data_IF_725082236971
#
_entry.id   IF_725082236971
#
_cell.length_a   1.000
_cell.length_b   1.000
_cell.length_c   1.000
_cell.angle_alpha   90.00
_cell.angle_beta   90.00
_cell.angle_gamma   90.00
#
_symmetry.space_group_name_H-M   'P 1'
#
loop_
_entity.id
_entity.type
_entity.pdbx_description
1 polymer ?
#
# COMPACT_ATOMS: atom_id res chain seq x y z
N UNK A 1 13.29 27.06 4.09
CA UNK A 1 14.11 26.16 4.00
C UNK A 1 13.85 25.26 5.22
N UNK A 2 13.06 24.62 5.83
CA UNK A 2 12.77 23.61 6.33
C UNK A 2 12.61 22.96 5.83
N UNK A 3 11.23 22.77 4.93
CA UNK A 3 10.59 21.63 4.54
C UNK A 3 11.21 20.55 3.58
N UNK A 4 12.14 21.00 2.70
CA UNK A 4 13.35 20.06 2.30
C UNK A 4 13.93 19.09 3.62
N UNK A 5 14.08 19.31 4.47
CA UNK A 5 14.71 18.40 5.63
C UNK A 5 13.58 17.73 6.24
N UNK A 6 12.12 18.14 6.02
CA UNK A 6 11.45 16.97 6.36
C UNK A 6 11.22 16.05 5.28
N UNK A 7 11.20 16.39 3.87
CA UNK A 7 11.03 15.51 2.89
C UNK A 7 12.06 15.11 2.81
N UNK A 8 13.53 15.04 3.12
CA UNK A 8 14.72 14.56 2.86
C UNK A 8 14.48 13.44 3.99
N UNK A 9 14.04 13.74 4.89
CA UNK A 9 13.38 12.62 6.19
C UNK A 9 12.68 11.96 5.92
N UNK A 10 12.13 11.93 5.43
CA UNK A 10 10.44 11.10 5.21
C UNK A 10 11.40 10.09 4.10
N UNK A 11 11.66 10.99 2.90
CA UNK A 11 12.39 9.50 2.04
C UNK A 11 13.26 8.92 2.70
N UNK A 12 14.69 9.68 3.40
CA UNK A 12 15.58 8.71 4.33
C UNK A 12 14.73 7.58 5.49
N UNK A 13 13.44 7.63 5.79
CA UNK A 13 13.02 6.69 6.79
C UNK A 13 12.38 6.02 5.59
N UNK A 14 12.14 5.99 4.42
CA UNK A 14 11.31 5.19 3.92
C UNK A 14 12.49 4.43 3.09
N UNK A 15 13.44 4.89 2.39
CA UNK A 15 14.48 4.61 1.86
C UNK A 15 15.29 3.70 2.90
N UNK A 16 15.30 3.90 4.36
CA UNK A 16 15.19 3.28 5.45
C UNK A 16 14.87 1.69 5.50
N UNK A 17 13.66 2.09 5.49
CA UNK A 17 12.74 0.39 6.03
C UNK A 17 12.65 0.13 4.40
N UNK A 18 13.01 0.15 2.98
CA UNK A 18 13.14 -0.44 1.91
C UNK A 18 14.86 -0.87 2.06
N UNK A 19 15.72 -0.69 2.41
CA UNK A 19 17.24 -0.83 2.59
C UNK A 19 17.55 -2.25 3.84
N UNK A 20 16.16 -1.30 4.97
CA UNK A 20 16.35 -2.68 6.13
C UNK A 20 15.85 -3.83 5.83
N UNK A 21 14.81 -3.94 4.96
CA UNK A 21 14.14 -5.02 4.54
C UNK A 21 15.21 -5.75 3.52
N UNK A 22 15.41 -5.28 2.54
CA UNK A 22 16.80 -5.98 1.72
C UNK A 22 17.94 -6.14 2.10
N UNK A 23 18.41 -5.63 3.29
CA UNK A 23 19.06 -6.30 4.34
C UNK A 23 18.92 -7.69 4.94
N UNK A 24 18.10 -7.49 6.02
CA UNK A 24 17.04 -8.37 6.54
C UNK A 24 16.94 -9.61 5.44
N UNK A 25 16.50 -9.40 4.02
CA UNK A 25 16.21 -10.87 2.92
C UNK A 25 17.61 -11.03 2.78
N UNK A 26 18.29 -10.03 2.53
CA UNK A 26 20.08 -10.47 2.23
C UNK A 26 20.73 -11.66 3.28
N UNK A 27 20.24 -10.71 4.60
CA UNK A 27 21.35 -11.48 5.66
C UNK A 27 20.49 -12.87 6.12
N UNK A 28 19.48 -13.19 6.12
CA UNK A 28 18.81 -14.28 5.91
C UNK A 28 19.80 -14.99 4.65
N UNK A 29 19.68 -14.37 3.35
CA UNK A 29 20.05 -15.21 2.22
C UNK A 29 21.91 -15.54 2.52
N UNK A 30 22.50 -14.81 2.86
CA UNK A 30 24.15 -15.24 3.35
C UNK A 30 24.10 -16.38 4.84
N UNK A 31 23.16 -16.07 5.59
CA UNK A 31 23.22 -17.02 6.52
C UNK A 31 22.94 -18.60 6.41
N UNK A 32 22.01 -18.30 5.22
CA UNK A 32 21.57 -19.92 4.52
C UNK A 32 23.05 -19.90 2.93
N UNK A 33 23.84 -19.19 2.87
CA UNK A 33 24.86 -19.44 1.64
C UNK A 33 25.85 -20.28 2.48
N UNK A 34 25.94 -20.21 3.97
CA UNK A 34 27.77 -21.58 4.61
C UNK A 34 26.53 -22.15 5.44
N UNK A 35 26.41 -23.85 4.90
CA UNK A 35 27.35 -24.73 4.17
C UNK A 35 27.67 -25.15 3.08
N UNK A 36 28.67 -25.73 2.66
CA UNK A 36 29.26 -26.60 1.91
C UNK A 36 28.32 -27.67 0.95
N UNK A 37 28.32 -27.53 -0.34
CA UNK A 37 28.31 -27.98 -1.17
C UNK A 37 26.69 -28.73 -1.82
N UNK A 38 25.95 -29.54 -3.10
CA UNK A 38 26.64 -29.22 -4.42
C UNK A 38 25.35 -28.08 -4.92
N UNK A 39 25.22 -27.83 -6.15
CA UNK A 39 24.29 -27.09 -7.21
C UNK A 39 22.86 -27.66 -7.30
N UNK A 40 21.84 -27.81 -6.86
CA UNK A 40 20.71 -28.38 -6.75
C UNK A 40 19.93 -27.11 -7.52
N UNK A 41 19.27 -27.09 -8.87
CA UNK A 41 18.54 -26.14 -9.30
C UNK A 41 17.64 -25.77 -8.08
N UNK A 42 17.44 -24.85 -7.86
CA UNK A 42 16.49 -23.32 -7.22
C UNK A 42 15.50 -23.92 -7.90
N UNK A 43 14.67 -24.99 -7.36
CA UNK A 43 12.81 -24.95 -7.10
C UNK A 43 12.91 -23.51 -6.84
N UNK A 44 12.47 -22.76 -6.88
CA UNK A 44 11.92 -21.63 -6.15
C UNK A 44 11.02 -22.15 -5.25
N UNK A 45 11.69 -22.33 -4.60
CA UNK A 45 10.51 -22.80 -2.49
C UNK A 45 9.57 -21.29 -2.40
N UNK A 46 8.22 -21.74 -3.38
CA UNK A 46 7.58 -20.62 -3.23
C UNK A 46 7.19 -20.52 -1.71
N UNK A 47 6.72 -19.46 -1.23
CA UNK A 47 6.30 -19.51 0.31
C UNK A 47 5.15 -20.51 0.06
N UNK A 48 4.98 -21.89 1.40
CA UNK A 48 4.06 -22.80 1.25
C UNK A 48 2.54 -22.07 0.97
N UNK A 49 1.68 -22.18 -0.09
CA UNK A 49 0.72 -21.74 -0.12
C UNK A 49 -0.11 -22.05 1.09
N UNK A 50 -0.92 -21.18 1.65
CA UNK A 50 -1.65 -20.89 3.20
C UNK A 50 -2.93 -21.96 2.47
N UNK A 51 -2.63 -22.88 3.54
CA UNK A 51 -3.99 -23.94 3.47
C UNK A 51 -5.23 -22.61 3.33
N UNK A 52 -6.24 -23.07 3.34
CA UNK A 52 -7.67 -22.62 3.02
C UNK A 52 -8.17 -21.89 4.84
N UNK A 53 -7.70 -22.84 5.50
CA UNK A 53 -8.15 -22.74 6.59
C UNK A 53 -6.94 -21.03 7.54
N UNK A 54 -5.74 -21.39 7.25
CA UNK A 54 -4.71 -20.34 7.88
C UNK A 54 -4.97 -18.98 6.16
N UNK A 55 -5.43 -19.15 5.11
CA UNK A 55 -6.01 -17.76 4.75
C UNK A 55 -7.27 -17.25 5.34
N UNK A 56 -7.81 -17.67 5.62
CA UNK A 56 -9.26 -17.09 6.27
C UNK A 56 -8.78 -16.74 7.55
N UNK A 57 -8.15 -17.77 8.12
CA UNK A 57 -8.13 -16.66 9.61
C UNK A 57 -6.93 -15.76 9.57
N UNK A 58 -6.10 -15.65 8.77
CA UNK A 58 -5.25 -14.47 8.17
C UNK A 58 -6.28 -13.29 7.86
N UNK A 59 -6.94 -13.36 6.86
CA UNK A 59 -7.85 -12.61 6.32
C UNK A 59 -9.21 -12.38 7.34
N UNK A 60 -9.63 -12.73 8.23
CA UNK A 60 -10.35 -12.33 8.99
C UNK A 60 -9.82 -11.57 10.09
N UNK A 61 -8.71 -11.97 10.90
CA UNK A 61 -8.06 -10.86 11.24
C UNK A 61 -7.65 -9.40 10.66
N UNK A 62 -7.19 -9.49 9.32
CA UNK A 62 -6.55 -8.47 8.75
C UNK A 62 -7.35 -7.50 8.25
N UNK A 63 -8.51 -7.82 7.38
CA UNK A 63 -9.14 -7.94 6.40
C UNK A 63 -10.00 -6.63 7.08
N UNK A 64 -9.95 -6.39 7.95
CA UNK A 64 -10.81 -5.11 8.77
C UNK A 64 -9.84 -3.67 8.55
N UNK A 65 -8.53 -4.13 8.32
CA UNK A 65 -7.84 -3.15 8.23
C UNK A 65 -8.24 -2.47 6.26
N UNK A 66 -8.43 -3.13 5.71
CA UNK A 66 -8.66 -2.71 4.63
C UNK A 66 -10.53 -1.76 4.57
N UNK A 67 -11.34 -1.86 5.33
CA UNK A 67 -12.31 -1.30 6.00
C UNK A 67 -11.58 0.17 6.18
N UNK A 68 -10.28 0.12 7.27
CA UNK A 68 -9.84 1.48 8.14
C UNK A 68 -9.46 2.49 7.01
N UNK A 69 -9.04 1.47 5.92
CA UNK A 69 -8.32 2.09 4.62
C UNK A 69 -9.47 2.40 3.68
N UNK A 70 -10.82 2.21 3.66
CA UNK A 70 -12.00 2.06 2.88
C UNK A 70 -12.97 3.95 3.42
N UNK A 71 -12.18 3.69 4.86
CA UNK A 71 -12.79 4.69 5.73
C UNK A 71 -11.94 5.73 5.66
N UNK A 72 -10.73 5.36 5.55
CA UNK A 72 -9.35 6.54 5.51
C UNK A 72 -9.90 7.64 3.77
N UNK A 73 -10.40 6.99 2.92
CA UNK A 73 -10.09 7.34 1.60
C UNK A 73 -11.55 7.68 1.60
N UNK A 74 -12.57 7.75 2.30
CA UNK A 74 -13.81 8.11 2.87
C UNK A 74 -13.79 9.92 3.43
N UNK A 75 -12.67 9.51 4.26
CA UNK A 75 -12.50 10.88 4.96
C UNK A 75 -11.59 12.04 3.80
N UNK A 76 -10.82 11.27 3.23
CA UNK A 76 -10.23 12.36 1.76
C UNK A 76 -11.72 12.94 1.28
N UNK A 77 -12.14 12.27 0.68
CA UNK A 77 -13.53 12.39 -0.50
C UNK A 77 -14.17 13.47 0.72
N UNK A 78 -14.64 13.49 2.12
CA UNK A 78 -15.13 14.91 2.34
C UNK A 78 -14.11 16.02 2.73
N UNK A 79 -13.39 16.05 3.28
CA UNK A 79 -12.22 16.98 3.25
C UNK A 79 -12.05 17.77 1.65
N UNK A 80 -11.77 16.85 0.78
CA UNK A 80 -11.64 17.27 -0.68
C UNK A 80 -13.16 18.08 -1.07
N UNK A 81 -14.30 17.35 -0.97
CA UNK A 81 -15.21 17.99 -1.52
C UNK A 81 -15.67 19.56 -0.21
N UNK A 82 -15.06 19.16 0.71
CA UNK A 82 -15.23 20.82 1.80
C UNK A 82 -14.40 21.46 1.30
N UNK A 83 -13.74 21.83 0.64
CA UNK A 83 -12.65 22.46 0.41
C UNK A 83 -12.47 22.54 -0.89
N UNK A 84 -12.96 21.81 -1.87
CA UNK A 84 -13.20 22.16 -3.10
C UNK A 84 -14.51 23.08 -3.45
N UNK A 85 -15.63 23.54 -2.62
CA UNK A 85 -16.80 23.93 -2.61
C UNK A 85 -16.02 25.41 -1.89
N UNK A 86 -14.99 25.43 -1.23
CA UNK A 86 -14.79 26.74 -1.03
C UNK A 86 -13.63 27.63 -1.54
N UNK A 87 -12.73 26.72 -2.50
CA UNK A 87 -11.42 27.07 -3.54
C UNK A 87 -12.30 26.98 -5.34
N UNK A 88 -13.40 26.63 -5.38
CA UNK A 88 -13.40 25.86 -6.70
C UNK A 88 -12.37 25.40 -7.41
N UNK A 89 -11.61 24.82 -6.55
CA UNK A 89 -10.59 24.24 -7.43
C UNK A 89 -10.64 22.92 -8.34
N UNK A 90 -10.81 22.47 -9.36
CA UNK A 90 -10.90 21.41 -10.20
C UNK A 90 -10.10 19.87 -9.79
N UNK A 91 -8.80 20.31 -9.33
CA UNK A 91 -7.74 19.44 -8.83
C UNK A 91 -8.46 18.65 -7.88
N UNK A 92 -9.48 19.17 -6.52
CA UNK A 92 -9.78 18.40 -5.69
C UNK A 92 -11.11 17.92 -5.73
N UNK A 93 -11.72 18.30 -6.96
CA UNK A 93 -13.18 17.56 -7.88
C UNK A 93 -12.10 15.96 -7.99
N UNK A 94 -11.07 16.24 -9.05
CA UNK A 94 -10.23 14.88 -9.46
C UNK A 94 -10.20 14.02 -7.79
N UNK A 95 -9.33 14.72 -7.00
CA UNK A 95 -9.11 14.04 -5.59
C UNK A 95 -10.18 13.20 -4.92
N UNK A 96 -11.46 14.15 -5.02
CA UNK A 96 -12.60 13.52 -4.27
C UNK A 96 -12.70 12.32 -5.23
N UNK A 97 -13.28 12.23 -6.51
CA UNK A 97 -13.66 11.10 -7.71
C UNK A 97 -12.40 9.51 -7.22
N UNK A 98 -11.50 9.81 -7.12
CA UNK A 98 -10.37 8.97 -7.05
C UNK A 98 -9.90 8.85 -6.09
N UNK A 99 -10.36 9.24 -4.87
CA UNK A 99 -10.33 8.63 -2.96
C UNK A 99 -11.63 7.69 -3.06
N UNK A 100 -13.26 8.49 -3.90
CA UNK A 100 -14.32 7.83 -3.77
C UNK A 100 -14.19 6.60 -4.37
N UNK A 101 -13.67 6.13 -5.37
CA UNK A 101 -13.00 4.89 -5.98
C UNK A 101 -12.47 4.03 -5.65
N UNK A 102 -11.46 4.49 -4.88
CA UNK A 102 -10.74 3.81 -3.89
C UNK A 102 -11.00 3.01 -2.67
N UNK A 103 -11.68 3.82 -2.03
CA UNK A 103 -13.13 3.22 -0.92
C UNK A 103 -13.72 1.81 -1.67
N UNK A 104 -14.58 2.74 -2.75
CA UNK A 104 -14.91 1.28 -3.32
C UNK A 104 -14.08 -0.11 -3.66
N UNK A 105 -13.05 0.10 -4.10
CA UNK A 105 -12.41 -1.07 -4.43
C UNK A 105 -11.72 -1.43 -3.34
N UNK A 106 -11.54 -1.02 -2.50
CA UNK A 106 -11.00 -1.11 -0.75
C UNK A 106 -12.14 -2.41 -0.45
N UNK A 107 -13.49 -2.28 -0.50
CA UNK A 107 -14.98 -3.09 0.00
C UNK A 107 -14.36 -4.63 -1.44
N UNK A 108 -14.01 -4.22 -2.86
CA UNK A 108 -14.27 -5.05 -3.69
C UNK A 108 -12.89 -6.15 -3.14
N UNK A 109 -11.80 -5.65 -2.82
CA UNK A 109 -11.02 -6.42 -2.56
C UNK A 109 -11.27 -7.01 -0.90
N UNK A 110 -11.67 -6.60 0.13
CA UNK A 110 -12.57 -7.10 1.13
C UNK A 110 -13.41 -8.28 1.05
N UNK A 111 -14.06 -8.27 0.42
CA UNK A 111 -14.67 -9.28 -0.71
C UNK A 111 -14.65 -10.46 -1.78
N UNK A 112 -13.78 -9.91 -2.40
CA UNK A 112 -13.14 -10.70 -3.56
C UNK A 112 -12.22 -11.14 -3.33
N UNK A 113 -11.29 -10.59 -2.76
CA UNK A 113 -10.15 -11.56 -2.66
C UNK A 113 -8.82 -11.74 -3.75
N UNK A 114 -9.38 -10.76 -4.63
CA UNK A 114 -8.76 -10.77 -6.12
C UNK A 114 -7.27 -9.88 -5.84
N UNK A 115 -6.55 -10.37 -6.34
CA UNK A 115 -5.18 -9.71 -6.76
C UNK A 115 -5.53 -8.49 -8.07
N UNK A 116 -6.12 -8.60 -8.70
CA UNK A 116 -6.79 -7.44 -9.84
C UNK A 116 -7.16 -6.09 -8.98
N UNK A 117 -8.06 -6.90 -8.09
CA UNK A 117 -8.73 -5.41 -7.10
C UNK A 117 -7.59 -4.04 -6.30
N UNK A 118 -6.55 -5.35 -5.96
CA UNK A 118 -5.37 -4.86 -5.46
C UNK A 118 -4.33 -3.71 -6.14
N UNK A 119 -3.89 -4.06 -7.25
CA UNK A 119 -3.60 -3.30 -8.11
C UNK A 119 -4.29 -2.14 -8.85
N UNK A 120 -6.12 -2.12 -8.48
CA UNK A 120 -6.66 -1.32 -9.45
C UNK A 120 -6.70 -0.31 -8.11
N UNK A 121 -6.56 -0.43 -6.76
CA UNK A 121 -6.87 0.22 -5.75
C UNK A 121 -5.07 0.97 -5.43
N UNK A 122 -3.76 0.42 -5.98
CA UNK A 122 -2.92 0.76 -5.99
C UNK A 122 -2.76 1.95 -6.78
N UNK A 123 -3.20 1.62 -8.61
CA UNK A 123 -3.28 2.82 -9.34
C UNK A 123 -3.97 4.15 -9.07
N UNK A 124 -5.49 3.81 -8.58
CA UNK A 124 -6.68 5.25 -7.64
C UNK A 124 -5.37 6.18 -6.85
N UNK A 125 -4.94 5.32 -6.08
CA UNK A 125 -3.88 5.87 -5.16
C UNK A 125 -2.44 6.71 -5.36
N UNK A 126 -2.04 6.19 -6.00
CA UNK A 126 -0.67 6.10 -6.79
C UNK A 126 -0.98 7.55 -7.70
N UNK A 127 -1.85 7.67 -8.80
CA UNK A 127 -2.21 8.41 -9.37
C UNK A 127 -2.23 10.32 -9.18
N UNK A 128 -3.27 9.97 -8.54
CA UNK A 128 -3.77 11.16 -7.62
C UNK A 128 -2.08 11.90 -6.70
N UNK A 129 -1.68 10.36 -6.13
CA UNK A 129 -0.21 11.11 -5.16
C UNK A 129 0.92 11.84 -6.21
N UNK A 130 0.94 11.20 -7.68
CA UNK A 130 1.78 11.34 -8.31
C UNK A 130 1.78 13.17 -9.01
N UNK A 131 0.21 13.39 -9.02
CA UNK A 131 -1.04 14.51 -9.50
C UNK A 131 -0.78 15.40 -8.55
N UNK A 132 -0.83 15.54 -7.02
CA UNK A 132 -0.79 16.07 -5.95
C UNK A 132 0.98 16.88 -5.88
N UNK A 133 1.77 16.01 -5.96
CA UNK A 133 2.85 16.25 -5.82
C UNK A 133 3.68 17.28 -6.83
N UNK A 134 2.91 17.18 -8.06
CA UNK A 134 3.38 18.13 -9.20
C UNK A 134 2.63 19.24 -9.52
N UNK A 135 1.60 19.71 -8.58
CA UNK A 135 0.87 20.73 -8.30
C UNK A 135 1.25 21.23 -7.17
N UNK A 136 2.51 20.42 -6.50
CA UNK A 136 2.21 21.45 -5.07
C UNK A 136 2.15 21.18 -3.74
N UNK A 137 0.76 20.28 -3.43
CA UNK A 137 0.50 19.49 -2.75
C UNK A 137 0.67 18.62 -2.08
N UNK A 138 1.56 19.04 -1.64
CA UNK A 138 2.59 17.22 -0.81
C UNK A 138 1.91 17.26 0.65
N UNK A 139 1.31 17.88 1.57
CA UNK A 139 0.22 17.83 2.84
C UNK A 139 -0.40 16.37 2.21
N UNK A 140 -1.10 16.67 1.02
CA UNK A 140 -2.76 16.09 0.56
C UNK A 140 -2.40 14.71 0.07
N UNK A 141 -0.30 14.91 -0.51
CA UNK A 141 -0.53 13.38 -1.00
C UNK A 141 0.61 12.52 0.05
N UNK A 142 1.05 13.13 1.05
CA UNK A 142 1.33 12.41 2.32
C UNK A 142 0.45 11.45 3.13
N UNK A 143 -0.65 12.29 3.47
CA UNK A 143 -2.40 11.73 3.80
C UNK A 143 -2.31 10.27 3.05
N UNK A 144 -2.44 10.21 1.87
CA UNK A 144 -2.84 9.12 1.35
C UNK A 144 -1.70 7.84 1.30
N UNK A 145 -0.37 8.25 2.30
CA UNK A 145 0.45 6.54 2.01
C UNK A 145 -0.81 5.77 3.19
N UNK A 146 -0.57 6.41 4.42
CA UNK A 146 -1.90 5.79 5.10
C UNK A 146 -2.59 4.50 5.13
N UNK A 147 -3.13 4.97 3.75
CA UNK A 147 -4.04 3.47 3.33
C UNK A 147 -3.60 2.60 2.24
N UNK A 148 -2.06 3.12 2.10
CA UNK A 148 -1.49 2.32 1.15
C UNK A 148 -0.63 1.33 1.93
N UNK A 149 -0.27 2.24 3.62
CA UNK A 149 0.45 1.27 4.17
C UNK A 149 -0.24 0.15 4.73
N UNK A 150 -1.97 0.33 5.29
CA UNK A 150 -3.21 -0.65 5.44
C UNK A 150 -2.98 -1.45 4.56
N UNK A 151 -3.13 -1.24 3.52
CA UNK A 151 -3.49 -2.43 2.24
C UNK A 151 -2.29 -3.05 2.06
N UNK A 152 -0.94 -2.52 2.69
CA UNK A 152 0.59 -3.58 2.43
C UNK A 152 0.40 -4.62 3.39
N UNK A 153 0.18 -4.52 4.70
CA UNK A 153 -0.13 -4.98 5.80
C UNK A 153 -1.48 -6.37 5.37
N UNK A 154 -2.31 -5.84 5.10
CA UNK A 154 -3.36 -6.85 4.60
C UNK A 154 -3.25 -7.61 3.90
N UNK A 155 -2.54 -7.17 2.37
CA UNK A 155 -2.31 -7.92 1.37
C UNK A 155 -0.59 -8.65 1.52
N UNK A 156 0.32 -8.15 2.35
CA UNK A 156 1.76 -8.73 2.06
C UNK A 156 1.27 -10.50 2.05
N UNK A 157 0.68 -10.77 3.89
CA UNK A 157 0.63 -11.86 3.88
C UNK A 157 -0.03 -12.90 3.42
N UNK A 158 -1.05 -12.63 2.92
CA UNK A 158 -2.33 -13.41 1.64
C UNK A 158 -1.66 -13.29 0.37
N UNK A 159 -0.95 -12.68 -0.08
CA UNK A 159 -0.80 -12.42 -1.59
C UNK A 159 -0.45 -13.29 -2.38
N UNK A 160 0.52 -14.71 -2.21
CA UNK A 160 0.01 -15.61 -2.66
C UNK A 160 -0.69 -16.70 -2.56
N UNK A 161 -1.43 -17.00 -2.03
CA UNK A 161 -2.69 -16.87 -1.91
C UNK A 161 -3.74 -17.19 -2.10
N UNK A 162 -3.80 -15.15 -2.43
CA UNK A 162 -5.25 -14.45 -3.28
C UNK A 162 -5.15 -14.82 -4.94
N UNK A 163 -6.17 -15.40 -6.06
CA UNK A 163 -6.36 -15.34 -6.82
C UNK A 163 -6.15 -14.10 -7.82
#
# INVERSE_FOLDING_TARGET
MPEFKYILLIFGIVLLLVILTRKAIKKQKKEFENPVKPVQKTVIERSPKLTEEQFDKSWKNLSYLLLVAGAGNLFMVYNAIKIALETRSYVLWIDSAFSFAAAIVAVFIWRLHNRKSVYIYLALIVLPVMFFMSTGHYQDAMIRLFPLVLLYFVVKPVWDSME
#
